data_IF_638451916772
#
_entry.id   IF_638451916772
#
_cell.length_a   1.000
_cell.length_b   1.000
_cell.length_c   1.000
_cell.angle_alpha   90.00
_cell.angle_beta   90.00
_cell.angle_gamma   90.00
#
_symmetry.space_group_name_H-M   'P 1'
#
loop_
_entity.id
_entity.type
_entity.pdbx_description
1 polymer ?
#
# COMPACT_ATOMS: atom_id res chain seq x y z
N UNK A 1 15.90 51.88 -3.94
CA UNK A 1 16.07 51.94 -2.66
C UNK A 1 14.17 51.28 -2.33
N UNK A 2 14.69 49.98 -1.78
CA UNK A 2 13.88 49.50 -1.17
C UNK A 2 12.74 50.64 -0.42
N UNK A 3 11.39 50.76 -0.53
CA UNK A 3 10.55 51.45 0.53
C UNK A 3 10.24 50.45 2.02
N UNK A 4 10.40 50.96 2.96
CA UNK A 4 9.96 50.30 4.15
C UNK A 4 8.58 51.31 4.60
N UNK A 5 7.34 50.48 4.65
CA UNK A 5 6.53 50.91 5.54
C UNK A 5 6.30 50.25 7.28
N UNK A 6 6.28 51.60 8.39
CA UNK A 6 6.56 51.54 9.68
C UNK A 6 5.34 51.40 10.08
N UNK A 7 3.66 51.24 9.89
CA UNK A 7 2.82 50.91 10.09
C UNK A 7 2.31 49.34 9.21
N UNK A 8 1.01 49.17 10.03
CA UNK A 8 0.00 48.13 8.87
C UNK A 8 -0.24 48.89 7.56
N UNK A 9 0.11 48.43 6.77
CA UNK A 9 -0.56 48.02 5.58
C UNK A 9 -2.28 47.52 5.17
N UNK A 10 -3.49 48.45 5.28
CA UNK A 10 -4.49 47.62 4.85
C UNK A 10 -5.10 47.29 3.15
N UNK A 11 -6.03 46.44 3.17
CA UNK A 11 -6.36 46.40 1.81
C UNK A 11 -7.69 45.95 1.75
N UNK A 12 -8.65 47.20 1.67
CA UNK A 12 -9.50 47.39 1.76
C UNK A 12 -10.61 47.60 0.87
N UNK A 13 -12.04 47.34 0.57
CA UNK A 13 -13.06 47.51 -0.62
C UNK A 13 -12.83 47.05 -1.86
N UNK A 14 -11.49 45.99 -1.61
CA UNK A 14 -11.61 45.03 -3.49
C UNK A 14 -12.64 45.16 -4.01
N UNK A 15 -12.81 45.42 -5.43
CA UNK A 15 -13.87 45.24 -6.36
C UNK A 15 -14.58 43.60 -5.85
N UNK A 16 -13.49 43.00 -6.25
CA UNK A 16 -14.34 41.49 -5.81
C UNK A 16 -13.16 40.79 -5.17
N UNK A 17 -13.13 39.25 -4.54
CA UNK A 17 -12.84 38.57 -4.50
C UNK A 17 -11.07 38.17 -5.08
N UNK A 18 -11.47 38.41 -6.81
CA UNK A 18 -10.24 38.34 -7.99
C UNK A 18 -9.69 39.50 -7.54
N UNK A 19 -9.67 40.63 -7.45
CA UNK A 19 -9.04 41.69 -7.09
C UNK A 19 -7.55 41.60 -6.87
N UNK A 20 -6.59 41.80 -7.70
CA UNK A 20 -5.13 42.05 -6.97
C UNK A 20 -4.74 42.82 -6.41
N UNK A 21 -4.59 42.43 -5.09
CA UNK A 21 -4.14 43.15 -3.51
C UNK A 21 -2.52 43.57 -2.95
N UNK A 22 -1.99 42.31 -3.81
CA UNK A 22 -0.55 42.39 -3.95
C UNK A 22 0.23 41.58 -4.71
N UNK A 23 1.27 42.11 -5.28
CA UNK A 23 1.82 41.80 -6.01
C UNK A 23 3.62 42.06 -6.51
N UNK A 24 4.20 41.12 -6.91
CA UNK A 24 5.98 41.28 -7.33
C UNK A 24 5.77 41.00 -8.89
N UNK A 25 6.74 41.71 -9.41
CA UNK A 25 7.05 41.79 -10.57
C UNK A 25 8.29 42.40 -11.13
N UNK A 26 9.05 41.65 -12.31
CA UNK A 26 10.37 41.75 -12.81
C UNK A 26 10.55 43.02 -13.58
N UNK A 27 11.12 43.70 -13.72
CA UNK A 27 11.62 44.92 -15.32
C UNK A 27 11.52 43.85 -16.40
N UNK A 28 10.56 44.45 -17.40
CA UNK A 28 10.15 43.54 -18.46
C UNK A 28 9.70 42.42 -18.81
N UNK A 29 9.22 41.80 -17.11
CA UNK A 29 7.75 41.21 -17.21
C UNK A 29 6.88 41.20 -17.97
N UNK A 30 5.68 40.48 -18.56
CA UNK A 30 4.59 40.57 -18.68
C UNK A 30 3.65 40.43 -17.91
N UNK A 31 3.96 39.69 -16.99
CA UNK A 31 3.23 39.13 -15.87
C UNK A 31 3.53 38.99 -14.70
N UNK A 32 2.53 39.31 -13.19
CA UNK A 32 3.52 39.52 -11.76
C UNK A 32 4.40 37.77 -11.84
N UNK A 33 5.39 37.85 -11.12
CA UNK A 33 5.86 36.25 -10.54
C UNK A 33 5.01 35.92 -9.23
N UNK A 34 4.79 36.66 -8.58
CA UNK A 34 3.95 36.29 -7.05
C UNK A 34 2.81 37.36 -7.66
N UNK A 35 1.20 36.97 -7.12
CA UNK A 35 0.26 37.90 -6.93
C UNK A 35 -0.63 37.08 -5.73
N UNK A 36 -0.98 37.78 -4.75
CA UNK A 36 -2.27 37.78 -3.93
C UNK A 36 -3.29 38.36 -4.14
N UNK A 37 -4.40 37.70 -4.84
CA UNK A 37 -5.57 38.32 -4.72
C UNK A 37 -6.35 38.62 -3.57
N UNK A 38 -7.51 39.13 -3.19
CA UNK A 38 -8.71 39.34 -2.24
C UNK A 38 -9.55 38.38 -1.73
N UNK A 39 -9.38 37.28 -2.33
CA UNK A 39 -9.96 36.53 -1.65
C UNK A 39 -8.74 35.33 -0.91
N UNK A 40 -7.53 35.93 -1.26
CA UNK A 40 -6.56 35.30 -0.36
C UNK A 40 -5.72 34.19 -1.13
N UNK A 41 -6.12 34.22 -2.65
CA UNK A 41 -4.83 32.48 -3.54
C UNK A 41 -4.02 33.40 -3.96
N UNK A 42 -3.40 32.83 -3.53
CA UNK A 42 -1.65 32.68 -4.40
C UNK A 42 -1.37 32.30 -5.45
N UNK A 43 -0.65 33.18 -6.35
CA UNK A 43 -0.22 32.51 -7.78
C UNK A 43 1.18 32.93 -7.56
N UNK A 44 2.02 32.27 -8.47
CA UNK A 44 3.45 31.94 -8.81
C UNK A 44 3.13 31.79 -10.47
N UNK A 45 3.82 32.67 -11.37
CA UNK A 45 4.03 32.72 -12.92
C UNK A 45 5.77 32.47 -12.89
N UNK A 46 5.67 32.24 -14.07
CA UNK A 46 7.05 32.63 -15.37
C UNK A 46 7.35 34.14 -15.74
N UNK A 47 6.96 35.03 -14.78
CA UNK A 47 6.47 36.46 -15.41
C UNK A 47 6.19 36.75 -16.84
N UNK A 48 5.57 35.63 -17.51
CA UNK A 48 5.63 35.63 -18.94
C UNK A 48 4.00 34.62 -18.99
N UNK A 49 2.57 34.75 -20.04
CA UNK A 49 1.82 34.49 -19.63
C UNK A 49 1.10 34.00 -18.03
N UNK A 50 0.16 33.01 -18.45
CA UNK A 50 -0.94 33.04 -17.00
C UNK A 50 0.49 32.29 -15.92
N UNK A 51 -0.53 32.72 -14.29
CA UNK A 51 0.28 31.63 -13.39
C UNK A 51 -0.30 30.56 -13.62
N UNK A 52 1.09 29.69 -13.14
CA UNK A 52 0.65 28.08 -13.39
C UNK A 52 0.80 27.04 -12.10
N UNK A 53 1.27 28.04 -11.06
CA UNK A 53 1.47 27.43 -9.61
C UNK A 53 0.34 28.59 -8.67
N UNK A 54 -0.13 27.72 -7.93
CA UNK A 54 -1.02 28.40 -7.18
C UNK A 54 -1.43 27.68 -5.49
N UNK A 55 -1.75 28.40 -4.33
CA UNK A 55 -1.91 28.26 -2.95
C UNK A 55 -3.60 29.03 -2.86
N UNK A 56 -4.56 28.55 -2.15
CA UNK A 56 -5.72 28.79 -2.08
C UNK A 56 -6.59 27.94 -0.99
N UNK A 57 -7.35 28.62 -0.31
CA UNK A 57 -8.71 28.19 0.69
C UNK A 57 -9.21 27.81 -0.83
N UNK A 58 -9.59 26.32 -0.61
CA UNK A 58 -10.59 25.97 -1.73
C UNK A 58 -11.99 25.57 -0.80
N UNK A 59 -11.60 25.62 0.74
CA UNK A 59 -13.54 25.25 1.53
C UNK A 59 -13.14 25.86 2.76
N UNK A 60 -13.43 25.30 4.08
CA UNK A 60 -13.64 25.72 5.61
C UNK A 60 -12.41 24.20 5.66
N UNK A 61 -11.21 24.88 6.26
CA UNK A 61 -10.34 24.37 6.59
C UNK A 61 -9.15 23.09 5.82
N UNK A 62 -9.89 23.60 4.53
CA UNK A 62 -9.15 23.06 3.00
C UNK A 62 -8.27 23.95 2.19
N UNK A 63 -7.49 23.85 2.27
CA UNK A 63 -5.57 24.99 1.66
C UNK A 63 -5.77 23.69 0.52
N UNK A 64 -5.89 24.07 -0.70
CA UNK A 64 -5.36 23.78 -2.22
C UNK A 64 -4.32 24.15 -2.54
N UNK A 65 -3.52 23.78 -4.53
CA UNK A 65 -2.88 23.75 -5.26
C UNK A 65 -3.69 23.03 -6.13
N UNK A 66 -4.09 23.41 -7.20
CA UNK A 66 -4.31 22.65 -8.55
C UNK A 66 -3.30 21.27 -8.90
N UNK A 67 -2.47 21.58 -8.78
CA UNK A 67 -1.03 20.42 -8.99
C UNK A 67 -0.53 19.70 -7.91
N UNK A 68 0.74 19.16 -8.31
CA UNK A 68 1.42 18.38 -7.52
C UNK A 68 2.20 19.33 -6.13
N UNK A 69 2.14 18.93 -5.05
CA UNK A 69 3.12 19.80 -3.52
C UNK A 69 4.46 19.00 -3.93
N UNK A 70 5.17 19.48 -4.09
CA UNK A 70 6.40 18.74 -3.98
C UNK A 70 7.54 19.51 -2.71
N UNK A 71 7.28 18.52 -1.56
CA UNK A 71 8.21 18.88 -0.32
C UNK A 71 9.11 18.03 -0.28
N UNK A 72 10.69 18.25 0.16
CA UNK A 72 11.87 17.99 0.28
C UNK A 72 11.92 17.07 0.89
N UNK A 73 11.21 16.97 2.45
CA UNK A 73 11.89 15.80 2.77
C UNK A 73 10.36 15.32 3.60
N UNK A 74 9.34 15.35 2.89
CA UNK A 74 8.18 14.70 3.09
C UNK A 74 7.38 15.81 3.56
N UNK A 75 5.57 15.01 4.21
CA UNK A 75 4.68 15.51 4.54
C UNK A 75 4.46 15.09 6.14
N UNK A 76 4.60 15.78 6.91
CA UNK A 76 4.25 15.00 8.10
C UNK A 76 2.53 14.94 8.52
N UNK A 77 2.80 13.57 8.60
CA UNK A 77 1.19 13.31 8.39
C UNK A 77 0.92 12.76 10.49
N UNK A 78 -1.14 12.83 9.84
CA UNK A 78 -1.97 12.85 11.00
C UNK A 78 -0.69 11.39 11.94
N UNK A 79 -0.75 11.32 13.15
CA UNK A 79 -0.61 9.92 13.80
C UNK A 79 -0.97 9.61 14.82
N UNK A 80 -1.08 8.64 15.22
CA UNK A 80 -2.45 8.12 16.31
C UNK A 80 -1.95 6.88 17.07
N UNK A 81 -2.33 6.63 18.24
CA UNK A 81 -1.49 6.04 19.82
C UNK A 81 -2.95 4.36 19.56
N UNK A 82 -2.62 3.75 18.15
CA UNK A 82 -3.42 2.68 17.84
C UNK A 82 -3.91 3.22 16.84
N UNK A 83 -4.85 2.35 16.46
CA UNK A 83 -5.38 2.24 15.08
C UNK A 83 -6.11 3.68 14.93
N UNK A 84 -6.25 4.30 13.77
CA UNK A 84 -6.45 5.41 13.15
C UNK A 84 -8.03 5.98 13.48
N UNK A 85 -8.68 6.33 14.79
CA UNK A 85 -10.28 7.02 14.59
C UNK A 85 -10.02 8.32 13.94
N UNK A 86 -11.66 8.54 14.36
CA UNK A 86 -12.12 9.52 13.52
C UNK A 86 -12.72 9.50 11.73
N UNK A 87 -12.96 10.47 10.78
CA UNK A 87 -13.39 10.54 9.73
C UNK A 87 -12.76 11.29 8.75
N UNK A 88 -11.85 11.74 8.51
CA UNK A 88 -10.92 12.93 8.12
C UNK A 88 -11.65 12.18 6.25
N UNK A 89 -10.89 13.27 5.12
CA UNK A 89 -11.92 13.12 4.46
C UNK A 89 -10.83 11.71 3.15
N UNK A 90 -11.80 11.10 2.55
CA UNK A 90 -10.29 9.97 1.69
C UNK A 90 -9.47 10.48 1.10
N UNK A 91 -8.51 9.92 0.85
CA UNK A 91 -7.03 9.85 0.41
C UNK A 91 -6.01 10.69 1.96
N UNK A 92 -6.55 10.80 3.19
CA UNK A 92 -5.81 10.79 4.61
C UNK A 92 -5.09 9.40 4.48
N UNK A 93 -4.03 10.21 4.66
CA UNK A 93 -2.53 9.67 4.72
C UNK A 93 -2.22 9.12 6.99
N UNK A 94 -2.38 8.19 7.53
CA UNK A 94 -1.66 8.00 9.00
C UNK A 94 -1.13 6.92 9.44
N UNK A 95 -0.23 7.18 10.46
CA UNK A 95 0.65 6.49 11.20
C UNK A 95 0.26 6.04 12.30
N UNK A 96 -0.14 4.79 12.92
CA UNK A 96 -0.60 4.06 14.13
C UNK A 96 0.83 4.25 14.62
N UNK A 97 1.43 4.43 15.75
CA UNK A 97 2.98 4.95 16.29
C UNK A 97 2.65 3.57 17.73
N UNK A 98 1.56 2.88 18.10
CA UNK A 98 1.79 2.05 18.83
C UNK A 98 2.07 0.52 18.19
N UNK A 99 1.58 0.26 17.08
CA UNK A 99 1.91 -0.76 16.03
C UNK A 99 2.86 -0.64 15.13
N UNK A 100 3.30 0.54 14.77
CA UNK A 100 4.19 0.68 13.88
C UNK A 100 3.73 0.87 12.05
N UNK A 101 2.01 0.81 12.02
CA UNK A 101 1.28 0.64 10.73
C UNK A 101 1.36 1.78 10.45
N UNK A 102 1.16 1.88 8.59
CA UNK A 102 0.42 3.09 7.93
C UNK A 102 -1.12 2.91 7.76
N UNK A 103 -2.05 3.71 7.72
CA UNK A 103 -3.27 3.83 7.25
C UNK A 103 -3.25 4.73 5.97
N UNK A 104 -3.98 4.56 5.05
CA UNK A 104 -4.55 5.31 4.61
C UNK A 104 -6.40 5.00 4.54
N UNK A 105 -7.12 6.56 4.35
CA UNK A 105 -8.38 6.88 4.10
C UNK A 105 -9.13 6.85 3.17
N UNK A 106 -10.44 5.29 2.81
CA UNK A 106 -10.62 4.96 1.58
C UNK A 106 -12.23 4.40 1.89
N UNK A 107 -13.29 5.18 0.75
CA UNK A 107 -14.75 4.60 0.78
C UNK A 107 -15.22 4.98 2.22
N UNK A 108 -14.62 5.88 3.25
CA UNK A 108 -14.91 6.43 4.57
C UNK A 108 -15.00 4.78 5.66
N UNK A 109 -13.79 4.47 4.88
CA UNK A 109 -13.67 3.48 6.22
C UNK A 109 -11.99 3.54 6.04
N UNK A 110 -10.84 3.39 7.35
CA UNK A 110 -9.30 3.63 7.90
C UNK A 110 -8.98 1.78 6.84
N UNK A 111 -7.82 1.80 6.13
CA UNK A 111 -7.32 0.69 5.33
C UNK A 111 -6.13 0.71 5.84
N UNK A 112 -6.18 -0.65 6.98
CA UNK A 112 -4.41 -0.90 7.06
C UNK A 112 -3.87 -1.25 6.03
N UNK A 113 -2.47 -0.64 5.78
CA UNK A 113 -1.81 -1.17 5.00
C UNK A 113 -0.61 -2.41 5.77
N UNK A 114 -0.38 -3.70 5.55
CA UNK A 114 -0.19 -4.88 6.07
C UNK A 114 1.29 -5.19 5.43
N UNK A 115 2.40 -5.37 5.78
CA UNK A 115 3.70 -5.70 4.90
C UNK A 115 3.73 -7.04 5.28
N UNK A 116 2.54 -7.56 5.43
CA UNK A 116 2.01 -8.79 5.06
C UNK A 116 1.44 -9.72 3.32
N UNK A 117 2.24 -10.71 3.86
CA UNK A 117 1.41 -11.27 2.37
C UNK A 117 0.00 -11.49 2.73
N UNK A 118 -0.92 -11.06 1.77
CA UNK A 118 -2.12 -11.44 1.75
C UNK A 118 -2.39 -12.14 1.18
N UNK A 119 -3.07 -13.45 1.84
CA UNK A 119 -3.67 -14.73 0.92
C UNK A 119 -4.75 -14.42 0.98
N UNK A 120 -4.82 -14.63 -0.45
CA UNK A 120 -6.30 -14.98 -1.21
C UNK A 120 -7.39 -16.15 -0.53
N UNK A 121 -8.50 -15.16 0.04
CA UNK A 121 -9.68 -17.02 0.54
C UNK A 121 -11.12 -16.85 -0.33
N UNK A 122 -10.87 -17.99 -1.02
CA UNK A 122 -12.11 -18.45 -1.67
C UNK A 122 -11.77 -20.23 -2.29
N UNK A 123 -12.86 -20.48 -2.50
CA UNK A 123 -13.49 -22.05 -3.01
C UNK A 123 -12.82 -22.00 -4.33
N UNK A 124 -12.79 -21.30 -5.41
CA UNK A 124 -12.37 -21.36 -6.44
C UNK A 124 -10.65 -20.44 -6.62
N UNK A 125 -9.58 -20.95 -7.02
CA UNK A 125 -8.33 -20.31 -7.28
C UNK A 125 -8.34 -19.01 -8.13
N UNK A 126 -8.01 -17.66 -7.45
CA UNK A 126 -7.96 -16.33 -8.42
C UNK A 126 -7.80 -16.58 -9.48
N UNK A 127 -8.12 -15.93 -10.52
CA UNK A 127 -8.12 -15.91 -11.80
C UNK A 127 -7.28 -15.13 -12.91
N UNK A 128 -6.38 -14.06 -11.72
CA UNK A 128 -5.27 -13.32 -12.60
C UNK A 128 -4.39 -13.41 -11.50
N UNK A 129 -3.85 -14.72 -10.83
CA UNK A 129 -2.46 -14.32 -9.90
C UNK A 129 -1.13 -13.96 -10.36
N UNK A 130 -0.50 -13.51 -9.33
CA UNK A 130 1.03 -12.84 -9.77
C UNK A 130 1.87 -13.93 -9.14
N UNK A 131 2.60 -14.10 -9.86
CA UNK A 131 3.95 -15.26 -9.02
C UNK A 131 4.24 -14.94 -7.69
N UNK A 132 4.10 -15.70 -6.73
CA UNK A 132 4.23 -15.81 -5.33
C UNK A 132 3.31 -15.52 -4.54
N UNK A 133 1.95 -14.98 -5.01
CA UNK A 133 0.74 -14.91 -4.69
C UNK A 133 0.13 -16.34 -3.76
N UNK A 134 -0.12 -16.33 -2.59
CA UNK A 134 -0.89 -17.05 -1.74
C UNK A 134 -2.15 -17.13 -1.87
N UNK A 135 -2.80 -18.48 -1.71
CA UNK A 135 -4.00 -18.89 -1.74
C UNK A 135 -4.70 -19.86 -0.88
N UNK A 136 -5.70 -19.46 0.26
CA UNK A 136 -6.09 -20.27 0.81
C UNK A 136 -7.47 -21.14 0.31
N UNK A 137 -7.58 -22.42 -0.15
CA UNK A 137 -8.72 -22.64 -0.80
C UNK A 137 -9.96 -23.01 0.76
N UNK A 138 -10.57 -22.80 0.32
CA UNK A 138 -11.64 -23.19 1.49
C UNK A 138 -12.51 -23.72 1.88
N UNK A 139 -12.78 -24.43 0.99
CA UNK A 139 -13.62 -26.08 1.38
C UNK A 139 -12.30 -27.27 1.43
N UNK A 140 -10.73 -27.23 1.09
CA UNK A 140 -10.02 -28.37 1.27
C UNK A 140 -9.14 -27.82 2.27
N UNK A 141 -9.03 -26.26 2.68
CA UNK A 141 -8.00 -25.89 3.99
C UNK A 141 -6.53 -25.97 2.88
N UNK A 142 -6.19 -26.59 1.89
CA UNK A 142 -4.98 -25.72 1.54
C UNK A 142 -4.57 -24.68 1.56
N UNK A 143 -3.55 -24.39 1.73
CA UNK A 143 -2.52 -22.91 1.14
C UNK A 143 -1.50 -23.42 0.54
N UNK A 144 -1.88 -22.72 -1.04
CA UNK A 144 -1.05 -22.89 -2.07
C UNK A 144 -0.55 -21.51 -2.76
N UNK A 145 0.73 -21.48 -3.16
CA UNK A 145 1.54 -20.63 -4.11
C UNK A 145 1.34 -20.45 -5.05
N UNK A 146 1.09 -19.40 -6.24
CA UNK A 146 0.99 -19.26 -7.55
C UNK A 146 2.46 -19.70 -8.03
N UNK A 147 3.00 -20.71 -8.16
CA UNK A 147 4.17 -21.03 -8.63
C UNK A 147 4.68 -20.51 -10.60
N UNK A 148 5.74 -20.16 -10.91
CA UNK A 148 5.52 -19.79 -12.23
C UNK A 148 6.98 -20.69 -12.61
N UNK A 149 7.46 -21.13 -13.66
CA UNK A 149 8.77 -21.86 -13.66
C UNK A 149 8.89 -21.09 -15.24
N UNK A 150 9.86 -21.27 -16.16
CA UNK A 150 10.23 -21.02 -17.37
C UNK A 150 9.05 -21.35 -18.64
N UNK A 151 8.69 -22.36 -18.12
CA UNK A 151 7.60 -23.01 -19.08
C UNK A 151 6.21 -22.99 -18.89
N UNK A 152 5.80 -23.25 -17.59
CA UNK A 152 4.11 -23.29 -16.64
C UNK A 152 4.20 -22.52 -15.88
N UNK A 153 2.67 -22.64 -15.01
CA UNK A 153 2.44 -21.30 -13.84
C UNK A 153 1.55 -22.42 -13.60
N UNK A 154 1.34 -22.93 -12.40
CA UNK A 154 0.63 -23.56 -11.32
C UNK A 154 0.47 -23.44 -9.81
N UNK A 155 -0.56 -23.56 -9.45
CA UNK A 155 -0.89 -23.55 -8.28
C UNK A 155 -0.16 -24.61 -7.01
N UNK A 156 0.76 -24.67 -6.44
CA UNK A 156 1.73 -25.63 -5.36
C UNK A 156 1.09 -25.34 -4.19
N UNK A 157 0.90 -26.34 -3.27
CA UNK A 157 0.46 -26.94 -1.95
C UNK A 157 2.02 -26.51 -1.34
N UNK A 158 1.71 -25.34 -0.12
CA UNK A 158 2.83 -25.06 0.41
C UNK A 158 2.36 -25.79 1.84
N UNK A 159 3.39 -26.65 1.84
CA UNK A 159 2.87 -27.41 3.44
C UNK A 159 2.67 -29.40 3.40
N UNK A 160 2.77 -29.81 1.98
CA UNK A 160 2.68 -30.97 1.83
C UNK A 160 3.63 -32.19 2.42
N UNK A 161 4.05 -32.51 3.70
CA UNK A 161 4.25 -33.39 4.06
C UNK A 161 3.86 -34.44 3.08
N UNK A 162 5.12 -35.04 1.87
CA UNK A 162 4.38 -35.72 1.52
C UNK A 162 4.30 -37.46 2.12
N UNK A 163 3.01 -37.55 2.11
CA UNK A 163 2.83 -38.97 2.91
C UNK A 163 3.30 -39.72 1.69
N UNK A 164 4.35 -40.32 2.86
CA UNK A 164 5.28 -41.62 1.83
C UNK A 164 4.33 -42.47 1.31
N UNK A 165 4.72 -42.39 0.05
CA UNK A 165 3.38 -43.01 -0.72
C UNK A 165 5.17 -44.92 -0.71
N UNK A 166 5.98 -44.33 -0.06
CA UNK A 166 6.83 -45.39 0.67
C UNK A 166 6.52 -45.85 2.18
N UNK A 167 5.24 -46.39 2.26
CA UNK A 167 5.17 -47.26 3.51
C UNK A 167 6.45 -48.23 3.55
N UNK A 168 7.71 -47.81 3.52
CA UNK A 168 8.82 -49.30 3.76
C UNK A 168 8.15 -49.63 5.00
N UNK A 169 7.14 -51.02 4.93
CA UNK A 169 6.95 -52.10 5.66
C UNK A 169 8.10 -52.56 6.02
N UNK A 170 9.69 -52.01 6.12
CA UNK A 170 11.45 -52.73 6.37
C UNK A 170 10.73 -54.03 7.05
N UNK A 171 10.24 -55.18 6.76
CA UNK A 171 10.70 -56.08 7.37
C UNK A 171 12.21 -56.62 7.23
N UNK A 172 12.70 -55.79 8.89
CA UNK A 172 14.08 -56.82 9.01
C UNK A 172 13.59 -58.19 9.13
N UNK A 173 13.69 -59.03 8.15
CA UNK A 173 13.94 -60.44 7.89
C UNK A 173 15.47 -60.94 8.74
N UNK A 174 15.49 -60.65 9.81
CA UNK A 174 16.99 -61.83 10.35
C UNK A 174 16.42 -63.11 10.24
N UNK A 175 16.34 -64.20 9.26
CA UNK A 175 16.17 -65.04 8.94
C UNK A 175 16.38 -65.82 10.06
N UNK A 176 17.09 -65.80 11.36
CA UNK A 176 16.54 -66.71 12.05
C UNK A 176 17.80 -67.73 12.06
N UNK A 177 19.10 -68.50 13.36
CA UNK A 177 19.90 -69.08 12.89
C UNK A 177 18.98 -70.53 13.68
N UNK A 178 19.60 -71.85 13.28
CA UNK A 178 18.50 -72.84 13.65
C UNK A 178 18.20 -73.44 15.37
N UNK A 179 18.15 -72.27 16.01
CA UNK A 179 18.28 -72.41 17.33
C UNK A 179 17.03 -71.66 17.68
N UNK A 180 16.75 -70.48 16.69
CA UNK A 180 15.01 -69.56 17.66
C UNK A 180 13.81 -70.44 17.62
N UNK A 181 13.52 -71.07 18.81
CA UNK A 181 11.45 -71.29 19.15
C UNK A 181 10.94 -70.92 18.18
N UNK A 182 11.19 -69.76 17.53
CA UNK A 182 9.85 -69.36 16.21
C UNK A 182 10.83 -69.35 15.36
N UNK A 183 10.58 -70.20 14.37
CA UNK A 183 11.28 -70.30 12.82
C UNK A 183 11.03 -69.17 11.92
N UNK A 184 12.43 -68.71 11.10
CA UNK A 184 12.08 -67.82 10.41
C UNK A 184 10.43 -67.85 9.29
N UNK A 185 10.31 -67.07 8.26
CA UNK A 185 9.45 -66.82 7.38
C UNK A 185 9.29 -68.37 6.99
N UNK A 186 7.80 -68.87 7.46
CA UNK A 186 7.54 -70.42 6.87
C UNK A 186 6.74 -69.92 5.26
N UNK A 187 7.04 -69.19 4.51
CA UNK A 187 6.08 -68.64 3.42
C UNK A 187 5.91 -66.86 3.51
N UNK A 188 6.37 -66.73 2.19
CA UNK A 188 5.83 -65.12 1.53
C UNK A 188 5.13 -65.63 0.28
N UNK A 189 3.60 -65.84 0.59
CA UNK A 189 2.85 -65.43 -0.82
C UNK A 189 2.80 -64.19 -1.41
N UNK A 190 3.07 -64.24 -2.28
CA UNK A 190 3.21 -63.01 -3.17
C UNK A 190 2.11 -62.97 -4.37
N UNK A 191 0.74 -63.51 -3.85
CA UNK A 191 -0.52 -63.66 -4.23
C UNK A 191 -0.74 -64.05 -6.21
N UNK A 192 -1.56 -64.69 -6.61
CA UNK A 192 -1.45 -64.87 -7.32
C UNK A 192 -1.85 -64.09 -9.17
N UNK A 193 -0.84 -63.94 -9.90
CA UNK A 193 -0.90 -63.38 -10.88
C UNK A 193 -2.56 -63.28 -12.04
#
# INVERSE_FOLDING_TARGET
>A
VAKSFKTSISIDDAASAASEALRTKVAGDSTARLSVDAGGKLTWSAGSGSADVNLYRAAANLLQTDDYFKSALGVVNPTYSGAPGGSPDDGTLAVDTTNDVFYYRSSGAWQQVSSGASISVSDAPPSSPDAGDMWYESDTGNTLVYYQDANTSQWVEVGHAADSTVVEYALTIDGGTPSSSYGGITSIDGGGV
#
